data_IF_168888867156
#
_entry.id   IF_168888867156
#
_cell.length_a   1.000
_cell.length_b   1.000
_cell.length_c   1.000
_cell.angle_alpha   90.00
_cell.angle_beta   90.00
_cell.angle_gamma   90.00
#
_symmetry.space_group_name_H-M   'P 1'
#
loop_
_entity.id
_entity.type
_entity.pdbx_description
1 polymer ?
#
# COMPACT_ATOMS: atom_id res chain seq x y z
N UNK A 1 19.95 -4.33 2.58
CA UNK A 1 18.86 -4.27 2.30
C UNK A 1 17.63 -4.81 3.33
N UNK A 2 16.93 -3.77 3.69
CA UNK A 2 15.79 -3.38 4.67
C UNK A 2 14.75 -2.47 4.40
N UNK A 3 13.71 -3.13 5.07
CA UNK A 3 12.60 -2.44 4.68
C UNK A 3 11.61 -2.46 3.28
N UNK A 4 11.39 -1.53 3.22
CA UNK A 4 10.27 -1.27 1.41
C UNK A 4 9.37 -2.49 1.48
N UNK A 5 8.54 -3.29 2.44
CA UNK A 5 7.45 -3.94 2.52
C UNK A 5 6.44 -3.30 1.57
N UNK A 6 5.22 -3.80 0.90
CA UNK A 6 4.07 -3.56 0.30
C UNK A 6 3.23 -4.05 1.28
N UNK A 7 2.24 -2.84 2.25
CA UNK A 7 1.51 -2.69 2.94
C UNK A 7 -0.20 -2.58 2.41
N UNK A 8 -0.97 -3.82 3.21
CA UNK A 8 -1.98 -4.09 2.52
C UNK A 8 -2.74 -3.29 4.01
N UNK A 9 -3.30 -2.51 4.56
CA UNK A 9 -4.57 -2.13 5.88
C UNK A 9 -6.05 -2.77 5.18
N UNK A 10 -6.00 -4.06 5.77
CA UNK A 10 -7.80 -4.80 5.39
C UNK A 10 -8.53 -4.48 6.29
N UNK A 11 -8.14 -3.53 7.10
CA UNK A 11 -9.80 -2.92 8.06
C UNK A 11 -9.72 -1.42 7.65
N UNK A 12 -10.87 -1.01 8.36
CA UNK A 12 -11.04 0.58 8.42
C UNK A 12 -10.08 1.30 9.32
N UNK A 13 -10.58 0.54 10.73
CA UNK A 13 -9.24 0.84 11.89
C UNK A 13 -7.35 0.73 11.59
N UNK A 14 -7.05 -0.15 10.79
CA UNK A 14 -5.89 -0.11 10.25
C UNK A 14 -5.20 0.75 9.31
N UNK A 15 -6.14 1.12 7.91
CA UNK A 15 -6.64 2.34 7.74
C UNK A 15 -5.93 3.92 8.18
N UNK A 16 -6.88 3.65 9.38
CA UNK A 16 -7.25 5.23 10.29
C UNK A 16 -5.28 5.21 10.94
N UNK A 17 -4.79 4.26 10.89
CA UNK A 17 -3.63 3.72 11.50
C UNK A 17 -2.10 4.53 10.50
N UNK A 18 -2.46 4.65 9.10
CA UNK A 18 -1.78 4.84 8.15
C UNK A 18 -2.06 6.72 7.25
N UNK A 19 -2.86 7.17 8.41
CA UNK A 19 -2.87 8.48 7.52
C UNK A 19 -2.88 9.54 8.90
N UNK A 20 -2.29 10.66 8.53
CA UNK A 20 -2.45 11.62 9.49
C UNK A 20 -1.17 11.77 10.68
N UNK A 21 -1.31 12.56 11.42
CA UNK A 21 0.10 12.43 12.67
C UNK A 21 -0.68 11.37 14.11
N UNK A 22 0.47 10.51 14.26
CA UNK A 22 0.33 10.05 15.32
C UNK A 22 1.41 9.96 16.70
N UNK A 23 1.16 10.05 17.62
CA UNK A 23 2.32 10.08 18.91
C UNK A 23 2.55 8.47 19.06
N UNK A 24 3.85 8.15 19.21
CA UNK A 24 3.91 7.08 19.63
C UNK A 24 4.15 6.67 21.07
N UNK A 25 4.41 5.80 21.86
CA UNK A 25 4.06 5.68 23.24
C UNK A 25 5.55 6.37 24.12
N UNK A 26 6.56 6.48 23.19
CA UNK A 26 7.44 7.51 23.68
C UNK A 26 7.48 8.74 23.32
N UNK A 27 6.61 9.18 22.98
CA UNK A 27 6.55 10.46 22.83
C UNK A 27 6.66 10.84 21.30
N UNK A 28 7.39 10.01 20.36
CA UNK A 28 8.04 10.44 18.68
C UNK A 28 6.32 10.69 17.94
N UNK A 29 6.42 11.85 17.81
CA UNK A 29 5.13 11.88 16.43
C UNK A 29 6.04 11.66 15.22
N UNK A 30 5.26 10.10 14.83
CA UNK A 30 5.26 9.93 13.25
C UNK A 30 4.03 10.17 12.15
N UNK A 31 3.89 10.36 11.40
CA UNK A 31 3.00 10.79 10.17
C UNK A 31 2.65 9.75 9.06
N UNK A 32 1.49 9.18 8.76
CA UNK A 32 1.02 8.63 7.79
C UNK A 32 1.42 7.23 7.49
N UNK A 33 1.80 6.50 6.61
CA UNK A 33 2.11 5.36 6.48
C UNK A 33 3.83 4.93 7.43
N UNK A 34 4.33 6.10 7.82
CA UNK A 34 5.67 5.44 8.68
C UNK A 34 4.78 4.57 9.77
N UNK A 35 4.05 5.28 10.62
CA UNK A 35 3.00 4.48 11.67
C UNK A 35 2.91 2.85 11.65
N UNK A 36 2.08 2.67 10.02
CA UNK A 36 1.44 1.53 10.02
C UNK A 36 2.75 0.44 9.38
N UNK A 37 3.89 1.19 9.48
CA UNK A 37 5.30 0.19 8.86
C UNK A 37 6.05 -0.76 10.22
N UNK A 38 5.53 0.04 11.04
CA UNK A 38 6.61 -0.03 12.48
C UNK A 38 5.85 -1.13 13.19
N UNK A 39 4.48 -1.06 13.51
CA UNK A 39 4.00 -2.21 14.68
C UNK A 39 2.73 -3.28 13.97
N UNK A 40 3.65 -4.26 14.68
CA UNK A 40 2.60 -5.10 14.39
C UNK A 40 1.22 -5.18 14.59
N UNK A 41 0.16 -4.85 13.75
CA UNK A 41 -1.14 -4.25 13.86
C UNK A 41 -1.54 -5.91 13.23
N UNK A 42 -2.35 -6.50 14.06
CA UNK A 42 -3.10 -8.13 13.02
C UNK A 42 -3.39 -8.03 11.81
N UNK A 43 -4.28 -6.50 11.51
CA UNK A 43 -5.39 -6.29 10.28
C UNK A 43 -4.68 -5.72 9.07
N UNK A 44 -3.24 -6.06 9.05
CA UNK A 44 -2.57 -6.06 8.01
C UNK A 44 -2.09 -6.87 7.05
N UNK A 45 -1.69 -6.85 6.54
CA UNK A 45 -1.04 -7.84 5.37
C UNK A 45 0.18 -6.51 4.78
N UNK A 46 1.80 -7.16 5.08
CA UNK A 46 2.70 -7.50 4.31
C UNK A 46 3.66 -8.06 3.83
N UNK A 47 3.98 -7.17 2.58
CA UNK A 47 4.85 -8.53 1.59
C UNK A 47 6.13 -7.98 1.62
N UNK A 48 7.29 -8.77 1.96
CA UNK A 48 8.22 -8.27 2.04
C UNK A 48 8.99 -8.31 0.47
N UNK A 49 9.72 -7.23 -0.07
CA UNK A 49 10.45 -7.39 -1.38
C UNK A 49 11.30 -8.54 -1.86
N UNK A 50 11.15 -9.07 -2.72
CA UNK A 50 11.47 -9.97 -2.89
C UNK A 50 12.33 -9.82 -4.18
N UNK A 51 13.48 -10.03 -5.02
CA UNK A 51 13.77 -10.36 -6.59
C UNK A 51 12.56 -11.56 -7.17
N UNK A 52 11.94 -11.12 -8.32
CA UNK A 52 10.98 -12.30 -9.09
C UNK A 52 10.48 -12.27 -8.79
N UNK A 53 10.04 -11.92 -7.71
CA UNK A 53 8.21 -11.90 -7.26
C UNK A 53 7.48 -10.86 -7.42
N UNK A 54 6.04 -11.49 -8.38
CA UNK A 54 4.84 -10.92 -8.51
C UNK A 54 4.16 -10.59 -7.29
N UNK A 55 3.17 -9.57 -7.10
CA UNK A 55 1.91 -9.66 -6.65
C UNK A 55 0.77 -9.25 -7.47
N UNK A 56 -0.24 -9.79 -7.41
CA UNK A 56 -1.31 -9.20 -8.17
C UNK A 56 -2.12 -9.09 -7.32
N UNK A 57 -3.67 -7.85 -7.87
CA UNK A 57 -4.70 -7.74 -6.55
C UNK A 57 -5.58 -6.96 -7.41
N UNK A 58 -6.63 -6.67 -7.28
CA UNK A 58 -8.09 -5.85 -8.23
C UNK A 58 -8.08 -4.73 -7.04
N UNK A 59 -8.39 -3.96 -7.85
CA UNK A 59 -8.74 -2.97 -7.32
C UNK A 59 -10.48 -2.52 -7.11
N UNK A 60 -10.97 -3.19 -8.07
CA UNK A 60 -12.08 -3.57 -8.06
C UNK A 60 -13.12 -4.77 -7.49
N UNK A 61 -14.28 -4.52 -7.08
CA UNK A 61 -14.75 -6.18 -6.63
C UNK A 61 -15.60 -6.58 -7.94
N UNK A 62 -16.22 -7.86 -8.13
CA UNK A 62 -17.08 -8.00 -9.12
C UNK A 62 -18.31 -7.57 -9.84
N UNK A 63 -18.37 -6.19 -9.06
CA UNK A 63 -19.62 -5.38 -9.35
C UNK A 63 -18.69 -3.83 -10.17
N UNK A 64 -17.36 -4.09 -10.17
CA UNK A 64 -16.98 -2.79 -10.65
C UNK A 64 -16.80 -1.46 -9.34
N UNK A 65 -16.75 -1.77 -8.24
CA UNK A 65 -16.81 -0.72 -7.20
C UNK A 65 -15.66 -0.74 -6.71
N UNK A 66 -15.05 0.53 -6.50
CA UNK A 66 -13.57 0.11 -5.77
C UNK A 66 -13.57 -0.88 -4.74
N UNK A 67 -12.33 -1.70 -4.88
CA UNK A 67 -12.54 -2.39 -2.99
C UNK A 67 -11.39 -2.03 -2.24
N UNK A 68 -11.86 -1.49 -0.96
CA UNK A 68 -10.98 -0.85 -0.26
C UNK A 68 -10.46 -1.60 0.49
N UNK A 69 -10.07 -3.21 0.59
CA UNK A 69 -9.21 -3.69 0.88
C UNK A 69 -7.81 -4.10 -0.06
N UNK A 70 -8.39 -3.41 -1.14
CA UNK A 70 -7.06 -2.97 -2.22
C UNK A 70 -6.43 -2.07 -2.20
N UNK A 71 -6.52 -1.44 -1.60
CA UNK A 71 -5.73 0.15 -0.39
C UNK A 71 -4.24 -0.62 -0.20
N UNK A 72 -3.06 0.35 -0.96
CA UNK A 72 -1.82 -0.18 0.07
C UNK A 72 -0.81 1.00 -0.65
N UNK A 73 0.00 0.66 0.50
CA UNK A 73 1.06 1.51 -0.04
C UNK A 73 3.00 0.89 0.64
N UNK A 74 3.74 1.66 -0.02
CA UNK A 74 5.06 1.40 0.12
C UNK A 74 5.86 1.57 1.77
N UNK A 75 6.23 0.72 2.29
CA UNK A 75 6.65 1.30 3.61
C UNK A 75 8.32 1.36 3.18
N UNK A 76 8.67 2.36 4.04
CA UNK A 76 10.01 3.47 3.95
C UNK A 76 10.64 2.07 4.13
N UNK A 77 11.77 2.19 2.90
CA UNK A 77 13.16 1.93 2.54
C UNK A 77 14.17 2.39 3.85
N UNK A 78 14.41 1.35 4.28
CA UNK A 78 15.16 1.32 5.67
C UNK A 78 16.87 1.36 5.20
N UNK A 79 17.78 0.53 4.70
CA UNK A 79 18.42 0.53 4.06
C UNK A 79 18.47 0.19 2.74
N UNK A 80 19.26 0.36 1.53
CA UNK A 80 19.77 0.21 0.29
C UNK A 80 18.94 1.11 -0.11
N UNK A 81 18.08 0.57 -1.68
CA UNK A 81 17.63 1.05 -2.60
C UNK A 81 16.15 -0.26 -3.14
N UNK A 82 14.91 0.28 -3.24
CA UNK A 82 13.88 -0.73 -3.52
C UNK A 82 13.38 -0.22 -4.81
N UNK A 83 13.87 -1.47 -6.01
CA UNK A 83 13.54 -1.10 -7.64
C UNK A 83 12.26 -1.60 -7.85
N UNK A 84 10.79 -1.62 -8.30
CA UNK A 84 9.64 -2.47 -8.93
C UNK A 84 9.28 -1.44 -10.54
N UNK A 85 8.59 -2.76 -10.44
CA UNK A 85 7.68 -1.95 -11.94
C UNK A 85 6.05 -2.66 -11.97
N UNK A 86 5.14 -2.03 -11.95
CA UNK A 86 3.91 -2.26 -11.80
C UNK A 86 3.56 -2.13 -13.40
N UNK A 87 2.72 -2.72 -13.51
CA UNK A 87 1.50 -3.11 -14.60
C UNK A 87 0.40 -2.96 -14.41
N UNK A 88 -0.20 -2.09 -14.41
CA UNK A 88 -1.87 -1.25 -14.60
C UNK A 88 -2.83 -2.25 -15.47
N UNK A 89 -3.79 -3.02 -15.67
CA UNK A 89 -4.37 -3.57 -16.45
C UNK A 89 -6.20 -2.63 -16.23
N UNK A 90 -6.81 -2.22 -17.33
CA UNK A 90 -7.61 -1.32 -17.45
C UNK A 90 -9.26 -2.26 -18.13
N UNK A 91 -10.35 -1.89 -17.19
CA UNK A 91 -11.56 -2.45 -18.24
C UNK A 91 -11.37 -2.24 -19.84
N UNK A 92 -11.13 -0.55 -20.17
CA UNK A 92 -11.37 -0.14 -21.23
C UNK A 92 -9.94 -0.27 -22.15
N UNK A 93 -9.44 -0.59 -23.44
CA UNK A 93 -8.54 -0.27 -24.05
C UNK A 93 -7.95 0.98 -24.19
N UNK A 94 -6.36 0.92 -23.53
CA UNK A 94 -5.68 2.64 -23.52
C UNK A 94 -5.93 3.20 -24.49
N UNK A 95 -6.07 2.73 -25.81
CA UNK A 95 -6.16 3.71 -27.34
C UNK A 95 -7.45 4.40 -27.36
N UNK A 96 -8.76 3.59 -26.63
CA UNK A 96 -10.15 4.15 -26.43
C UNK A 96 -10.67 4.79 -25.02
N UNK A 97 -9.15 5.25 -24.34
CA UNK A 97 -9.62 6.44 -23.25
C UNK A 97 -9.61 7.82 -23.65
N UNK A 98 -10.86 7.91 -23.54
CA UNK A 98 -10.53 9.77 -24.16
C UNK A 98 -10.54 10.75 -22.64
N UNK A 99 -9.38 11.27 -22.69
CA UNK A 99 -8.74 12.31 -21.70
C UNK A 99 -9.64 13.47 -21.70
N UNK A 100 -10.47 14.07 -20.83
CA UNK A 100 -11.03 15.25 -20.87
C UNK A 100 -9.48 16.33 -20.74
N UNK A 101 -9.90 17.53 -21.68
CA UNK A 101 -8.83 18.41 -21.42
C UNK A 101 -8.59 19.10 -20.41
#
# INVERSE_FOLDING_TARGET
DAGGETLFPLTPAARDQCTGWKTLPNGTSVYGIKNCCTDAHPDKLMIPPRVGRAVLFWSHDLGGNKDSRSEHAACPVQQGVKWIAQRWFRFSPYARIVHPP
#
